data_IF_472787051049
#
_entry.id   IF_472787051049
#
_cell.length_a   1.000
_cell.length_b   1.000
_cell.length_c   1.000
_cell.angle_alpha   90.00
_cell.angle_beta   90.00
_cell.angle_gamma   90.00
#
_symmetry.space_group_name_H-M   'P 1'
#
loop_
_entity.id
_entity.type
_entity.pdbx_description
1 polymer ?
#
# COMPACT_ATOMS: atom_id res chain seq x y z
N UNK A 1 2.15 -0.07 -18.26
CA UNK A 1 3.04 0.25 -19.53
C UNK A 1 4.30 0.33 -19.48
N UNK A 2 5.21 0.20 -18.40
CA UNK A 2 6.64 0.62 -18.75
C UNK A 2 7.08 -1.16 -18.60
N UNK A 3 6.21 -2.21 -18.48
CA UNK A 3 6.64 -3.69 -18.24
C UNK A 3 7.58 -4.22 -19.56
N UNK A 4 7.39 -3.54 -20.93
CA UNK A 4 7.03 -4.04 -21.85
C UNK A 4 8.77 -3.24 -22.51
N UNK A 5 9.19 -2.24 -21.75
CA UNK A 5 10.42 -1.36 -22.22
C UNK A 5 11.40 -1.81 -21.30
N UNK A 6 11.63 -2.34 -20.39
CA UNK A 6 12.70 -2.97 -19.25
C UNK A 6 13.56 -3.75 -20.24
N UNK A 7 13.24 -5.06 -21.21
CA UNK A 7 13.85 -5.81 -21.57
C UNK A 7 14.63 -5.12 -22.65
N UNK A 8 14.06 -4.26 -23.42
CA UNK A 8 15.59 -3.49 -24.19
C UNK A 8 16.49 -2.38 -23.52
N UNK A 9 15.43 -2.06 -22.49
CA UNK A 9 16.76 -1.13 -21.83
C UNK A 9 17.92 -1.85 -21.32
N UNK A 10 17.64 -3.28 -20.36
CA UNK A 10 18.76 -3.89 -20.07
C UNK A 10 19.48 -4.48 -20.96
N UNK A 11 19.12 -4.71 -21.91
CA UNK A 11 19.97 -5.50 -23.05
C UNK A 11 20.48 -3.97 -23.86
N UNK A 12 20.15 -2.77 -23.86
CA UNK A 12 21.45 -1.71 -24.26
C UNK A 12 22.22 -1.57 -23.16
N UNK A 13 21.64 -1.51 -21.77
CA UNK A 13 22.51 -1.77 -20.93
C UNK A 13 23.68 -2.14 -20.67
N UNK A 14 23.68 -3.42 -20.98
CA UNK A 14 24.67 -4.73 -20.92
C UNK A 14 25.90 -4.39 -21.96
N UNK A 15 25.94 -3.95 -23.26
CA UNK A 15 26.21 -3.60 -24.56
C UNK A 15 27.52 -3.40 -24.08
N UNK A 16 27.81 -1.67 -23.42
CA UNK A 16 28.76 -1.49 -22.86
C UNK A 16 29.43 -2.24 -21.86
N UNK A 17 28.93 -2.76 -20.86
CA UNK A 17 29.60 -3.71 -19.91
C UNK A 17 30.67 -4.94 -20.76
N UNK A 18 29.91 -5.46 -21.70
CA UNK A 18 30.32 -6.53 -22.23
C UNK A 18 31.75 -5.91 -23.71
N UNK A 19 31.55 -4.81 -24.36
CA UNK A 19 32.65 -4.33 -24.79
C UNK A 19 33.77 -4.00 -24.33
N UNK A 20 33.69 -3.15 -22.66
CA UNK A 20 34.57 -3.13 -21.68
C UNK A 20 35.42 -4.91 -21.47
N UNK A 21 34.46 -5.50 -21.17
CA UNK A 21 35.08 -6.75 -21.02
C UNK A 21 35.58 -7.63 -22.23
N UNK A 22 35.14 -7.03 -23.32
CA UNK A 22 35.74 -7.84 -24.22
C UNK A 22 37.04 -7.51 -24.98
N UNK A 23 37.65 -6.03 -24.31
CA UNK A 23 38.37 -5.10 -24.46
C UNK A 23 39.62 -5.30 -23.45
N UNK A 24 39.10 -5.63 -22.13
CA UNK A 24 39.56 -6.30 -21.38
C UNK A 24 40.83 -7.44 -21.54
N UNK A 25 39.83 -8.06 -21.78
CA UNK A 25 40.39 -9.26 -22.29
C UNK A 25 41.69 -9.65 -23.26
N UNK A 26 41.51 -8.39 -24.10
CA UNK A 26 42.76 -8.58 -25.12
C UNK A 26 44.02 -7.39 -25.04
N UNK A 27 43.66 -6.55 -23.80
CA UNK A 27 44.73 -5.67 -23.35
C UNK A 27 45.44 -6.54 -21.89
N UNK A 28 47.10 -5.69 -21.63
CA UNK A 28 48.26 -6.19 -21.02
C UNK A 28 47.86 -5.99 -19.68
N UNK A 29 48.68 -6.78 -18.83
CA UNK A 29 47.63 -6.89 -17.84
C UNK A 29 47.50 -5.82 -16.53
N UNK A 30 48.29 -4.73 -16.21
CA UNK A 30 47.83 -3.64 -16.21
C UNK A 30 46.70 -2.77 -16.32
N UNK A 31 46.01 -2.83 -17.65
CA UNK A 31 45.19 -2.24 -18.46
C UNK A 31 43.97 -3.19 -18.23
N UNK A 32 44.13 -4.22 -18.36
CA UNK A 32 43.25 -5.11 -18.14
C UNK A 32 42.48 -4.99 -16.16
N UNK A 33 43.40 -4.83 -15.75
CA UNK A 33 43.10 -4.89 -14.23
C UNK A 33 42.46 -3.76 -14.05
N UNK A 34 42.59 -2.55 -14.49
CA UNK A 34 41.98 -1.29 -14.66
C UNK A 34 40.51 -1.48 -15.00
N UNK A 35 40.86 -1.82 -16.21
CA UNK A 35 39.08 -1.75 -17.15
C UNK A 35 38.49 -3.24 -16.14
N UNK A 36 38.50 -4.12 -16.04
CA UNK A 36 37.87 -5.03 -14.95
C UNK A 36 37.42 -4.47 -13.30
N UNK A 37 38.24 -3.41 -12.77
CA UNK A 37 37.86 -2.40 -11.80
C UNK A 37 37.07 -1.68 -12.03
N UNK A 38 36.94 -1.06 -13.00
CA UNK A 38 36.20 0.01 -13.56
C UNK A 38 35.00 -0.35 -13.88
N UNK A 39 34.96 -1.75 -14.47
CA UNK A 39 34.08 -2.26 -14.44
C UNK A 39 32.51 -3.00 -12.95
N UNK A 40 33.76 -3.54 -12.07
CA UNK A 40 32.60 -3.51 -11.10
C UNK A 40 32.59 -2.36 -10.20
N UNK A 41 33.21 -1.14 -10.40
CA UNK A 41 32.98 0.22 -9.15
C UNK A 41 31.29 0.77 -10.39
N UNK A 42 31.47 0.41 -11.20
CA UNK A 42 30.48 0.77 -11.73
C UNK A 42 29.04 -0.10 -11.85
N UNK A 43 29.52 -1.30 -12.12
CA UNK A 43 28.31 -2.10 -11.46
C UNK A 43 27.53 -1.77 -10.07
N UNK A 44 28.77 -1.39 -9.22
CA UNK A 44 28.50 -1.32 -7.45
C UNK A 44 28.00 -0.29 -7.35
N UNK A 45 28.37 0.72 -8.23
CA UNK A 45 27.25 2.31 -7.87
C UNK A 45 25.55 2.68 -8.77
N UNK A 46 25.89 1.17 -9.50
CA UNK A 46 24.47 1.17 -10.26
C UNK A 46 23.48 0.23 -9.25
N UNK A 47 24.12 -0.87 -8.71
CA UNK A 47 23.60 -1.47 -7.75
C UNK A 47 23.09 -0.98 -6.77
N UNK A 48 24.35 -0.07 -5.37
CA UNK A 48 23.87 1.20 -4.74
C UNK A 48 22.78 2.18 -5.14
N UNK A 49 22.79 2.43 -6.06
CA UNK A 49 22.10 3.61 -6.86
C UNK A 49 20.70 3.15 -6.79
N UNK A 50 20.63 2.30 -6.90
CA UNK A 50 18.94 1.12 -7.69
C UNK A 50 18.76 0.72 -6.26
N UNK A 51 19.23 0.40 -5.34
CA UNK A 51 18.71 -0.34 -4.40
C UNK A 51 18.61 1.18 -2.97
N UNK A 52 18.89 2.36 -3.37
CA UNK A 52 18.62 3.00 -2.35
C UNK A 52 17.42 3.68 -2.87
N UNK A 53 17.48 4.15 -4.41
CA UNK A 53 16.21 5.09 -4.91
C UNK A 53 15.08 3.78 -4.21
N UNK A 54 14.81 2.60 -4.63
CA UNK A 54 13.92 1.58 -4.50
C UNK A 54 13.97 1.99 -2.51
N UNK A 55 14.51 0.82 -1.48
CA UNK A 55 14.65 0.93 -0.59
C UNK A 55 14.63 1.97 0.37
N UNK A 56 15.26 3.23 0.33
CA UNK A 56 15.43 4.34 0.77
C UNK A 56 14.22 5.72 0.44
N UNK A 57 14.65 5.84 -1.08
CA UNK A 57 13.48 6.98 -1.12
C UNK A 57 12.21 6.45 -1.81
N UNK A 58 12.04 5.80 -2.78
CA UNK A 58 10.55 5.26 -2.67
C UNK A 58 10.03 4.61 -1.75
N UNK A 59 10.92 3.56 -0.78
CA UNK A 59 9.54 3.00 0.54
C UNK A 59 9.39 4.19 1.29
N UNK A 60 9.92 5.27 1.24
CA UNK A 60 9.49 6.55 2.09
C UNK A 60 8.63 7.65 1.71
N UNK A 61 8.07 7.25 -0.02
CA UNK A 61 7.34 8.26 -0.32
C UNK A 61 6.22 8.26 -0.04
N UNK A 62 5.07 9.40 0.47
CA UNK A 62 4.41 9.22 0.65
C UNK A 62 2.93 8.81 -0.70
N UNK A 63 3.78 9.15 -1.88
CA UNK A 63 2.92 8.81 -2.62
C UNK A 63 2.82 7.14 -3.41
N UNK A 64 3.91 6.30 -2.60
CA UNK A 64 4.06 5.07 -2.45
C UNK A 64 2.62 4.21 -1.60
N UNK A 65 1.91 4.62 -0.36
CA UNK A 65 1.63 4.45 0.43
C UNK A 65 0.30 4.00 -0.48
N UNK A 66 -0.43 5.56 -0.69
CA UNK A 66 -1.33 5.37 -1.85
C UNK A 66 -1.41 4.29 -3.32
N UNK A 67 -0.68 4.44 -3.73
CA UNK A 67 -0.57 3.26 -5.28
C UNK A 67 -0.35 2.08 -4.35
N UNK A 68 -0.16 1.36 -3.44
CA UNK A 68 -0.33 0.17 -2.99
C UNK A 68 -1.61 -0.36 -2.23
N UNK A 69 -2.45 0.42 -2.06
CA UNK A 69 -3.86 0.32 -1.19
C UNK A 69 -3.34 0.50 0.31
N UNK A 70 -1.89 0.76 0.78
CA UNK A 70 -1.50 0.48 2.01
C UNK A 70 -2.55 0.90 3.04
N UNK A 71 -3.82 1.47 3.01
CA UNK A 71 -4.21 2.34 3.70
C UNK A 71 -5.36 1.34 3.74
N UNK A 72 -5.93 0.20 2.89
CA UNK A 72 -6.61 -0.12 3.30
C UNK A 72 -6.20 -2.05 3.97
N UNK A 73 -5.00 -1.63 3.63
CA UNK A 73 -4.21 -3.02 4.77
C UNK A 73 -3.52 -2.65 6.41
N UNK A 74 -3.73 -1.29 6.51
CA UNK A 74 -3.86 -0.99 7.85
C UNK A 74 -5.27 -0.68 8.40
N UNK A 75 -6.63 -0.51 7.89
CA UNK A 75 -7.87 -0.36 8.03
C UNK A 75 -7.98 -2.12 8.68
N UNK A 76 -7.46 -2.63 7.50
CA UNK A 76 -7.46 -4.16 8.39
C UNK A 76 -6.90 -4.60 9.07
N UNK A 77 -5.72 -4.44 9.80
CA UNK A 77 -4.84 -4.87 10.47
C UNK A 77 -5.69 -3.92 12.05
N UNK A 78 -6.70 -2.81 11.88
CA UNK A 78 -7.18 -2.18 12.88
C UNK A 78 -8.16 -2.61 13.55
N UNK A 79 -9.08 -3.37 12.55
CA UNK A 79 -10.46 -4.26 12.62
C UNK A 79 -9.76 -5.36 13.29
N UNK A 80 -9.04 -5.48 12.64
CA UNK A 80 -8.48 -7.31 13.58
C UNK A 80 -7.95 -6.93 14.56
N UNK A 81 -7.40 -5.65 15.34
CA UNK A 81 -6.86 -5.56 16.81
C UNK A 81 -7.66 -5.17 17.65
N UNK A 82 -8.70 -4.36 16.95
CA UNK A 82 -10.08 -4.61 18.05
C UNK A 82 -10.68 -5.73 18.73
N UNK A 83 -11.17 -5.34 20.16
CA UNK A 83 -11.67 -6.64 20.85
C UNK A 83 -12.99 -7.43 20.03
N UNK A 84 -13.09 -8.88 20.14
CA UNK A 84 -14.06 -9.34 19.50
C UNK A 84 -15.14 -9.76 19.96
N UNK A 85 -15.90 -8.92 21.08
CA UNK A 85 -16.99 -8.41 21.34
C UNK A 85 -17.45 -7.45 20.43
N UNK A 86 -16.32 -6.05 20.27
CA UNK A 86 -16.69 -5.04 19.68
C UNK A 86 -17.48 -5.78 18.16
N UNK A 87 -18.47 -5.15 17.61
CA UNK A 87 -19.20 -5.17 16.18
C UNK A 87 -18.55 -4.18 15.28
N UNK A 88 -18.04 -4.39 14.17
CA UNK A 88 -17.23 -4.25 13.07
C UNK A 88 -17.91 -4.03 11.80
N UNK A 89 -17.96 -2.65 11.75
CA UNK A 89 -18.99 -2.26 10.58
C UNK A 89 -18.12 -1.79 9.04
N UNK A 90 -18.17 -1.86 8.11
CA UNK A 90 -17.52 -1.19 7.08
C UNK A 90 -18.05 -0.43 6.22
N UNK A 91 -18.16 0.51 5.80
CA UNK A 91 -18.63 1.22 4.59
C UNK A 91 -17.62 1.39 3.52
N UNK A 92 -18.12 0.61 2.80
CA UNK A 92 -17.53 0.56 1.43
C UNK A 92 -17.78 1.84 0.45
N UNK A 93 -17.47 2.86 0.80
CA UNK A 93 -17.97 4.21 0.13
C UNK A 93 -16.75 4.35 -0.60
N UNK A 94 -15.62 4.05 -1.26
CA UNK A 94 -14.65 3.94 -2.36
C UNK A 94 -15.43 3.44 -3.18
N UNK A 95 -14.90 4.09 -4.09
CA UNK A 95 -15.10 4.21 -5.92
C UNK A 95 -14.21 2.80 -6.40
N UNK A 96 -15.19 2.27 -7.39
CA UNK A 96 -14.85 1.18 -7.97
C UNK A 96 -16.05 0.76 -8.52
N UNK A 97 -15.73 -0.66 -9.10
CA UNK A 97 -16.82 -1.33 -10.13
C UNK A 97 -17.24 -2.37 -9.31
N UNK A 98 -18.43 -2.50 -8.94
CA UNK A 98 -19.32 -3.53 -7.84
C UNK A 98 -18.92 -4.78 -8.78
N UNK A 99 -18.28 -6.00 -7.66
CA UNK A 99 -18.05 -7.42 -8.28
C UNK A 99 -19.55 -7.94 -7.70
N UNK A 100 -19.38 -9.36 -8.03
CA UNK A 100 -20.48 -10.20 -7.93
C UNK A 100 -21.09 -10.41 -6.34
N UNK A 101 -20.50 -10.13 -5.15
CA UNK A 101 -20.71 -9.90 -3.84
C UNK A 101 -21.68 -8.83 -3.67
N UNK A 102 -21.45 -7.69 -4.60
CA UNK A 102 -22.01 -6.35 -4.35
C UNK A 102 -21.43 -5.47 -3.66
N UNK A 103 -19.80 -5.58 -3.09
CA UNK A 103 -19.17 -4.78 -3.23
C UNK A 103 -17.86 -4.02 -3.87
N UNK A 104 -17.31 -3.16 -4.06
CA UNK A 104 -16.37 -2.50 -4.79
C UNK A 104 -15.24 -3.15 -4.95
N UNK A 105 -14.47 -3.06 -5.91
CA UNK A 105 -13.17 -3.81 -5.99
C UNK A 105 -12.61 -3.34 -5.14
N UNK A 106 -12.50 -2.04 -4.52
CA UNK A 106 -11.37 -1.67 -3.88
C UNK A 106 -11.74 -1.73 -2.43
N UNK A 107 -12.75 -2.31 -2.05
CA UNK A 107 -12.91 -3.38 -0.55
C UNK A 107 -12.66 -4.94 -0.37
N UNK A 108 -12.22 -5.55 -1.50
CA UNK A 108 -11.98 -6.46 -1.84
C UNK A 108 -10.62 -7.01 -0.87
N UNK A 109 -9.24 -5.95 -0.91
CA UNK A 109 -7.70 -6.53 0.00
C UNK A 109 -8.58 -6.49 1.42
N UNK A 110 -9.79 -5.41 2.00
CA UNK A 110 -10.07 -5.63 3.26
C UNK A 110 -10.90 -6.69 3.25
N UNK A 111 -11.56 -7.11 2.70
CA UNK A 111 -12.53 -8.60 3.09
C UNK A 111 -11.32 -9.84 2.87
N UNK A 112 -10.33 -9.91 2.30
CA UNK A 112 -9.39 -10.71 1.85
C UNK A 112 -8.86 -10.62 3.41
N UNK A 113 -7.90 -9.99 3.91
CA UNK A 113 -7.00 -9.49 4.74
C UNK A 113 -7.67 -9.83 6.17
N UNK A 114 -9.41 -9.64 6.37
CA UNK A 114 -9.94 -9.78 7.69
C UNK A 114 -10.92 -11.17 7.59
N UNK A 115 -10.68 -11.71 6.51
CA UNK A 115 -11.26 -13.13 6.21
C UNK A 115 -10.97 -13.93 7.20
N UNK A 116 -11.59 -15.15 7.80
CA UNK A 116 -11.44 -15.80 8.71
C UNK A 116 -11.01 -15.35 10.17
N UNK A 117 -10.10 -14.08 10.16
CA UNK A 117 -9.86 -13.52 11.74
C UNK A 117 -10.81 -12.72 12.44
N UNK A 118 -12.02 -11.63 11.58
CA UNK A 118 -13.02 -11.43 12.44
C UNK A 118 -14.36 -12.39 12.07
N UNK A 119 -15.10 -12.56 12.91
CA UNK A 119 -16.55 -13.35 12.78
C UNK A 119 -17.51 -12.38 12.64
N UNK A 120 -16.92 -10.86 13.48
CA UNK A 120 -18.37 -9.90 13.36
C UNK A 120 -18.12 -8.40 12.59
N UNK A 121 -17.67 -8.77 11.84
CA UNK A 121 -17.49 -7.78 10.41
C UNK A 121 -18.55 -7.96 9.37
N UNK A 122 -19.14 -6.79 9.63
CA UNK A 122 -20.34 -6.80 8.65
C UNK A 122 -19.98 -5.37 7.18
N UNK A 123 -20.26 -5.48 6.65
CA UNK A 123 -20.51 -4.28 4.83
C UNK A 123 -21.68 -3.24 5.58
N UNK A 124 -21.99 -2.34 5.80
CA UNK A 124 -22.91 -1.32 6.02
C UNK A 124 -23.70 -0.98 4.45
N UNK A 125 -25.06 -1.26 4.96
CA UNK A 125 -26.37 -1.19 4.00
C UNK A 125 -27.28 -0.69 4.76
N UNK A 126 -28.19 0.50 3.66
CA UNK A 126 -28.87 1.29 4.38
C UNK A 126 -30.06 0.34 5.34
N UNK A 127 -30.31 -1.00 5.35
CA UNK A 127 -30.88 -1.97 6.28
C UNK A 127 -30.11 -2.58 7.01
N UNK A 128 -28.79 -2.39 7.48
CA UNK A 128 -28.28 -2.84 8.61
C UNK A 128 -28.60 -2.02 9.79
N UNK A 129 -28.52 -3.15 11.22
CA UNK A 129 -29.01 -2.64 12.00
C UNK A 129 -27.86 -2.68 13.13
N UNK A 130 -27.62 -1.49 13.58
CA UNK A 130 -26.43 -1.45 14.63
C UNK A 130 -26.50 -1.79 15.37
N UNK A 131 -25.19 -2.68 16.32
CA UNK A 131 -25.27 -3.52 17.56
C UNK A 131 -24.13 -2.30 18.37
N UNK A 132 -24.19 -2.62 19.62
CA UNK A 132 -23.30 -2.32 20.37
C UNK A 132 -22.53 -3.19 21.39
N UNK A 133 -21.39 -2.38 21.82
CA UNK A 133 -20.65 -1.76 21.21
C UNK A 133 -20.12 -2.15 19.76
N UNK A 134 -19.54 -0.59 18.70
CA UNK A 134 -19.53 -1.22 18.07
C UNK A 134 -18.44 0.52 16.91
N UNK A 135 -17.80 -0.39 15.94
CA UNK A 135 -17.17 0.72 15.44
C UNK A 135 -17.90 0.76 13.82
N UNK A 136 -17.45 1.75 13.67
CA UNK A 136 -17.59 2.04 11.72
C UNK A 136 -16.62 2.52 11.26
N UNK A 137 -15.88 2.09 10.24
CA UNK A 137 -14.65 2.23 9.74
C UNK A 137 -15.21 2.90 8.28
N UNK A 138 -14.95 4.25 7.63
CA UNK A 138 -15.54 4.48 6.54
C UNK A 138 -13.84 4.43 5.73
N UNK A 139 -13.83 3.77 4.75
CA UNK A 139 -13.14 3.67 3.23
C UNK A 139 -12.67 4.64 2.49
N UNK A 140 -13.54 5.72 2.86
CA UNK A 140 -13.19 6.72 2.55
C UNK A 140 -13.42 7.91 3.26
N UNK A 141 -12.73 9.12 3.75
CA UNK A 141 -13.67 10.01 4.14
C UNK A 141 -14.90 10.65 4.02
N UNK A 142 -16.28 10.81 4.77
CA UNK A 142 -17.24 11.27 3.90
C UNK A 142 -17.63 12.18 5.69
N UNK A 143 -17.36 13.69 5.52
CA UNK A 143 -18.14 14.29 6.61
C UNK A 143 -19.26 14.14 6.45
N UNK A 144 -20.01 14.82 5.48
CA UNK A 144 -21.76 14.43 5.32
C UNK A 144 -22.77 13.62 6.17
N UNK A 145 -21.77 12.23 5.69
CA UNK A 145 -22.26 11.10 6.30
C UNK A 145 -21.79 11.07 8.06
N UNK A 146 -20.21 11.10 8.28
CA UNK A 146 -20.09 11.46 9.62
C UNK A 146 -21.45 12.03 10.60
N UNK A 147 -21.30 13.34 9.94
CA UNK A 147 -22.36 14.08 10.58
C UNK A 147 -23.46 13.31 10.83
N UNK A 148 -24.08 12.77 9.83
CA UNK A 148 -25.58 12.17 9.75
C UNK A 148 -25.44 11.09 11.11
N UNK A 149 -24.27 9.83 10.87
CA UNK A 149 -24.21 9.04 12.05
C UNK A 149 -24.13 9.70 13.96
N UNK A 150 -23.57 10.95 13.31
CA UNK A 150 -23.39 11.64 15.32
C UNK A 150 -24.73 12.32 14.85
N UNK A 151 -25.45 12.36 14.76
CA UNK A 151 -26.57 13.15 14.61
C UNK A 151 -27.83 12.00 15.34
N UNK A 152 -27.49 10.90 14.87
CA UNK A 152 -28.40 9.42 15.00
C UNK A 152 -27.52 8.88 16.25
N UNK A 153 -26.77 9.32 16.58
CA UNK A 153 -25.32 8.82 17.71
C UNK A 153 -25.48 9.82 18.51
N UNK A 154 -25.25 10.79 19.55
CA UNK A 154 -24.66 11.82 19.84
C UNK A 154 -23.46 11.09 20.79
N UNK A 155 -23.95 9.91 21.13
CA UNK A 155 -22.84 9.35 22.16
C UNK A 155 -21.55 8.86 21.34
N UNK A 156 -21.40 8.78 20.00
CA UNK A 156 -20.49 8.18 19.18
C UNK A 156 -19.15 9.37 19.21
N UNK A 157 -18.10 8.80 18.58
CA UNK A 157 -16.54 9.67 18.99
C UNK A 157 -16.41 9.18 17.43
N UNK A 158 -15.93 10.68 16.98
CA UNK A 158 -14.83 10.27 15.59
C UNK A 158 -13.42 10.04 15.97
N UNK A 159 -12.80 9.11 15.52
CA UNK A 159 -11.20 8.89 15.77
C UNK A 159 -10.56 8.83 14.43
N UNK A 160 -9.27 9.45 13.91
CA UNK A 160 -8.99 9.48 13.05
C UNK A 160 -7.34 8.91 13.54
N UNK A 161 -7.00 7.25 13.15
CA UNK A 161 -6.21 6.30 12.87
C UNK A 161 -5.41 6.73 12.07
N UNK A 162 -3.96 7.48 12.34
CA UNK A 162 -2.84 7.99 11.27
C UNK A 162 -1.77 6.71 11.63
N UNK A 163 -1.43 5.51 11.05
CA UNK A 163 -0.91 4.45 10.84
C UNK A 163 0.42 4.90 10.51
N UNK A 164 1.20 5.98 10.09
CA UNK A 164 2.42 6.03 9.61
C UNK A 164 2.41 7.82 10.12
N UNK A 165 2.74 8.66 10.98
CA UNK A 165 2.51 9.86 10.92
C UNK A 165 3.67 11.17 10.01
N UNK A 166 2.98 11.81 8.92
CA UNK A 166 3.35 12.21 8.25
C UNK A 166 3.74 11.40 6.38
N UNK A 167 3.29 10.32 6.45
CA UNK A 167 3.41 9.82 5.09
C UNK A 167 2.28 9.76 4.36
N UNK A 168 1.19 9.66 4.99
CA UNK A 168 -0.80 9.22 4.67
C UNK A 168 -1.12 8.01 5.19
N UNK A 169 -2.10 7.69 4.78
CA UNK A 169 -3.02 6.71 4.61
C UNK A 169 -3.54 6.78 5.93
N UNK A 170 -4.30 7.90 6.64
CA UNK A 170 -5.04 8.08 7.69
C UNK A 170 -6.24 7.84 7.52
N UNK A 171 -6.82 7.34 8.52
CA UNK A 171 -8.51 6.89 8.10
C UNK A 171 -9.53 7.32 9.55
N UNK A 172 -10.92 7.42 8.93
CA UNK A 172 -11.74 8.20 10.29
C UNK A 172 -12.20 6.77 10.40
N UNK A 173 -12.59 6.19 11.95
CA UNK A 173 -13.74 5.49 12.54
C UNK A 173 -14.40 6.43 13.05
N UNK A 174 -15.79 6.02 13.38
CA UNK A 174 -16.77 6.26 14.21
C UNK A 174 -17.03 5.31 15.29
N UNK A 175 -17.00 5.42 16.89
CA UNK A 175 -16.86 4.03 17.76
C UNK A 175 -17.97 5.04 18.73
N UNK A 176 -19.00 3.47 18.50
CA UNK A 176 -20.46 3.62 19.22
C UNK A 176 -20.26 2.73 20.40
N UNK A 177 -20.33 3.42 21.76
CA UNK A 177 -19.49 2.84 22.88
C UNK A 177 -20.95 1.78 22.92
#
# INVERSE_FOLDING_TARGET
RAIGTQTPVFLLATLPAFWIWKKARRSQPGTRFALISLLVILLFASATINLSKYFIFFAQSPHQHGAFNENYTNMSKYLIALPPETHKYVLANAGGTQIDNGLPVTAQPLLFLTAGRITNLEFLTPETVLKRPAVILLMKPDDALTERILQKAPDARVETIDPHPGLGGDFKTIILP
#
